data_IF_787503461006
#
_entry.id   IF_787503461006
#
_cell.length_a   1.000
_cell.length_b   1.000
_cell.length_c   1.000
_cell.angle_alpha   90.00
_cell.angle_beta   90.00
_cell.angle_gamma   90.00
#
_symmetry.space_group_name_H-M   'P 1'
#
loop_
_entity.id
_entity.type
_entity.pdbx_description
1 polymer ?
#
# COMPACT_ATOMS: atom_id res chain seq x y z
N UNK A 1 -9.13 16.00 16.05
CA UNK A 1 -9.23 14.81 15.46
C UNK A 1 -7.84 14.41 15.13
N UNK A 2 -6.77 13.72 15.63
CA UNK A 2 -5.43 13.35 14.38
C UNK A 2 -5.33 12.11 13.98
N UNK A 3 -4.92 12.55 12.55
CA UNK A 3 -5.41 10.90 11.90
C UNK A 3 -3.36 10.95 11.47
N UNK A 4 -3.00 9.50 11.74
CA UNK A 4 -1.79 9.36 10.85
C UNK A 4 -2.04 8.70 9.59
N UNK A 5 -1.34 9.40 8.37
CA UNK A 5 -0.89 9.46 6.90
C UNK A 5 -0.01 9.17 6.35
N UNK A 6 0.60 8.37 5.52
CA UNK A 6 2.03 8.47 5.22
C UNK A 6 2.17 9.11 3.77
N UNK A 7 1.67 9.43 3.09
CA UNK A 7 1.56 10.11 1.95
C UNK A 7 2.37 9.73 1.08
N UNK A 8 2.42 8.67 0.78
CA UNK A 8 3.21 7.93 -0.41
C UNK A 8 2.46 6.55 -0.43
N UNK A 9 1.03 6.63 -0.76
CA UNK A 9 -0.10 5.08 -0.75
C UNK A 9 -0.91 5.88 -1.85
N UNK A 10 -0.79 5.49 -3.45
CA UNK A 10 -1.69 6.24 -4.23
C UNK A 10 -3.04 4.87 -4.67
N UNK A 11 -3.93 5.19 -4.24
CA UNK A 11 -4.50 6.58 -4.43
C UNK A 11 -5.24 7.08 -2.97
N UNK A 12 -4.91 6.35 -1.74
CA UNK A 12 -5.26 6.49 -0.41
C UNK A 12 -4.89 7.87 -0.15
N UNK A 13 -3.38 8.47 0.05
CA UNK A 13 -2.49 9.30 0.54
C UNK A 13 -1.67 9.75 0.37
N UNK A 14 -1.27 10.80 -0.91
CA UNK A 14 0.33 10.99 -1.46
C UNK A 14 0.14 12.59 -1.55
N UNK A 15 1.51 12.84 -1.72
CA UNK A 15 1.57 14.07 -2.33
C UNK A 15 1.52 14.16 -3.69
N UNK A 16 0.60 15.36 -4.66
CA UNK A 16 0.91 15.39 -5.86
C UNK A 16 1.89 16.06 -6.01
N UNK A 17 2.78 15.74 -7.34
CA UNK A 17 4.19 16.15 -7.56
C UNK A 17 4.08 17.63 -8.35
N UNK A 18 2.89 18.07 -8.71
CA UNK A 18 2.82 19.01 -9.26
C UNK A 18 2.51 20.48 -8.73
N UNK A 19 1.75 20.33 -7.52
CA UNK A 19 1.44 21.23 -6.40
C UNK A 19 1.75 20.80 -5.19
N UNK A 20 2.06 20.26 -4.87
CA UNK A 20 3.03 19.45 -3.47
C UNK A 20 1.76 19.42 -2.32
N UNK A 21 1.04 19.42 -2.98
CA UNK A 21 -0.80 19.41 -2.11
C UNK A 21 -0.73 17.55 -1.47
N UNK A 22 -1.19 18.03 0.28
CA UNK A 22 -1.56 16.12 0.08
C UNK A 22 -2.81 15.90 -0.41
N UNK A 23 -2.80 14.63 -0.88
CA UNK A 23 -4.46 14.14 -1.59
C UNK A 23 -4.44 13.00 -1.27
N UNK A 24 -5.74 12.47 -2.11
CA UNK A 24 -6.38 11.76 -2.20
C UNK A 24 -7.45 10.82 -1.09
N UNK A 25 -7.97 9.92 -0.91
CA UNK A 25 -9.08 9.19 -0.66
C UNK A 25 -9.39 9.41 1.13
N UNK A 26 -8.36 9.17 1.95
CA UNK A 26 -8.29 9.23 3.11
C UNK A 26 -8.48 10.65 3.50
N UNK A 27 -7.81 11.54 2.95
CA UNK A 27 -8.28 13.28 2.95
C UNK A 27 -9.68 13.43 2.63
N UNK A 28 -10.14 13.22 1.89
CA UNK A 28 -11.74 13.30 1.10
C UNK A 28 -12.35 12.60 2.42
N UNK A 29 -11.82 11.82 2.49
CA UNK A 29 -13.02 10.79 3.81
C UNK A 29 -12.79 11.62 5.07
N UNK A 30 -11.53 12.07 5.48
CA UNK A 30 -11.59 12.65 6.78
C UNK A 30 -11.84 13.81 6.99
N UNK A 31 -12.00 14.76 5.97
CA UNK A 31 -12.00 16.06 5.77
C UNK A 31 -14.05 15.95 5.82
N UNK A 32 -14.40 15.04 4.83
CA UNK A 32 -16.26 15.11 5.04
C UNK A 32 -16.66 14.50 6.61
N UNK A 33 -16.33 13.14 6.81
CA UNK A 33 -16.41 13.17 8.25
C UNK A 33 -16.34 14.38 9.17
N UNK A 34 -15.47 15.00 9.49
CA UNK A 34 -15.17 16.23 9.80
C UNK A 34 -16.52 17.34 9.45
N UNK A 35 -16.84 17.22 8.74
CA UNK A 35 -17.82 18.52 8.39
C UNK A 35 -19.50 17.56 8.92
N UNK A 36 -19.70 16.32 8.74
CA UNK A 36 -20.65 15.50 9.36
C UNK A 36 -20.63 15.76 11.03
N UNK A 37 -19.65 15.73 11.57
CA UNK A 37 -19.55 15.24 13.03
C UNK A 37 -19.04 16.37 13.68
N UNK A 38 -18.29 17.37 13.06
CA UNK A 38 -18.42 18.33 13.66
C UNK A 38 -16.89 18.13 14.18
N UNK A 39 -15.47 18.05 13.37
CA UNK A 39 -14.65 18.21 13.97
C UNK A 39 -13.77 18.71 12.63
N UNK A 40 -12.64 18.83 12.97
CA UNK A 40 -11.35 19.48 12.34
C UNK A 40 -10.57 18.73 11.89
N UNK A 41 -9.85 17.76 11.23
CA UNK A 41 -9.30 16.47 11.04
C UNK A 41 -7.66 17.41 11.18
N UNK A 42 -6.42 16.86 12.11
CA UNK A 42 -5.15 17.10 12.00
C UNK A 42 -4.42 16.04 11.48
N UNK A 43 -3.89 16.31 10.28
CA UNK A 43 -3.43 15.01 9.61
C UNK A 43 -1.74 14.91 10.19
N UNK A 44 -1.26 13.78 10.88
CA UNK A 44 -0.32 13.43 10.99
C UNK A 44 0.80 12.70 10.43
N UNK A 45 1.69 13.32 9.36
CA UNK A 45 2.64 12.56 8.34
C UNK A 45 3.66 11.16 9.26
N UNK A 46 3.55 10.06 8.54
CA UNK A 46 3.94 8.99 9.45
C UNK A 46 4.30 8.27 9.00
N UNK A 47 5.94 7.72 8.99
CA UNK A 47 6.13 6.34 8.00
C UNK A 47 5.32 5.30 8.23
N UNK A 48 4.90 4.63 7.08
CA UNK A 48 4.28 3.04 7.60
C UNK A 48 4.82 2.33 8.52
N UNK A 49 6.07 2.01 8.93
CA UNK A 49 6.69 0.82 9.44
C UNK A 49 6.42 2.03 11.09
N UNK A 50 5.86 1.31 11.83
CA UNK A 50 5.38 1.43 12.73
C UNK A 50 4.36 2.35 13.29
N UNK A 51 3.83 2.45 12.48
CA UNK A 51 2.18 3.32 12.37
C UNK A 51 0.81 2.71 13.24
N UNK A 52 0.99 1.30 12.93
CA UNK A 52 0.17 0.59 13.70
C UNK A 52 0.37 0.49 15.48
N UNK A 53 1.86 0.75 15.57
CA UNK A 53 2.03 0.34 16.79
C UNK A 53 2.06 2.11 17.56
N UNK A 54 2.07 2.97 16.51
CA UNK A 54 1.89 4.39 17.12
C UNK A 54 0.61 4.71 17.56
N UNK A 55 -0.34 3.87 16.83
CA UNK A 55 -1.90 4.36 16.92
C UNK A 55 -2.13 3.62 18.07
N UNK A 56 -1.87 2.49 18.77
CA UNK A 56 -2.12 1.56 19.98
C UNK A 56 -1.11 2.20 20.90
N UNK A 57 -0.17 2.76 20.38
CA UNK A 57 0.65 3.69 22.10
C UNK A 57 -0.23 5.06 22.04
N UNK A 58 -1.42 5.69 21.24
CA UNK A 58 -2.21 6.28 21.59
C UNK A 58 -1.68 7.86 21.05
N UNK A 59 -0.44 7.63 20.25
CA UNK A 59 0.25 9.10 19.33
C UNK A 59 -0.91 9.84 18.53
N UNK A 60 -1.72 8.62 17.75
CA UNK A 60 -2.78 9.81 16.86
C UNK A 60 -4.26 8.88 17.34
N UNK A 61 -5.33 9.58 16.69
CA UNK A 61 -6.59 8.82 17.19
C UNK A 61 -7.05 7.96 16.30
N UNK A 62 -6.73 7.76 14.81
CA UNK A 62 -6.94 7.02 13.56
C UNK A 62 -5.79 7.28 13.10
N UNK A 63 -5.41 5.88 12.68
CA UNK A 63 -4.49 5.95 11.22
C UNK A 63 -5.67 5.60 10.12
N UNK A 64 -5.24 5.93 8.91
CA UNK A 64 -6.11 5.81 7.62
C UNK A 64 -4.98 6.16 6.57
N UNK A 65 -4.40 4.30 6.06
CA UNK A 65 -3.45 4.42 4.79
C UNK A 65 -3.42 3.08 4.58
N UNK A 66 -4.94 3.10 3.74
CA UNK A 66 -5.19 1.96 3.45
C UNK A 66 -5.24 0.39 4.22
N UNK A 67 -5.31 0.33 5.26
CA UNK A 67 -4.62 -0.23 6.30
C UNK A 67 -5.16 -1.90 6.24
N UNK A 68 -4.84 -2.89 5.62
CA UNK A 68 -5.54 -3.94 5.60
C UNK A 68 -6.00 -4.77 7.11
N UNK A 69 -7.06 -4.89 7.43
CA UNK A 69 -8.00 -5.63 8.80
C UNK A 69 -6.49 -7.13 8.96
N UNK A 70 -6.42 -7.68 9.41
CA UNK A 70 -5.35 -8.69 10.30
C UNK A 70 -5.64 -8.94 11.35
N UNK A 71 -6.08 -10.35 11.69
CA UNK A 71 -5.64 -11.02 13.37
C UNK A 71 -4.90 -10.39 13.67
N UNK A 72 -3.64 -10.67 13.29
CA UNK A 72 -2.34 -9.90 13.85
C UNK A 72 -2.53 -8.37 14.79
N UNK A 73 -3.15 -7.55 13.57
CA UNK A 73 -3.44 -5.90 13.60
C UNK A 73 -4.34 -5.87 14.85
N UNK A 74 -5.42 -6.42 14.61
CA UNK A 74 -6.72 -6.27 15.37
C UNK A 74 -6.53 -6.95 17.01
N UNK A 75 -5.10 -7.42 16.90
CA UNK A 75 -4.61 -8.27 18.49
C UNK A 75 -3.89 -6.72 19.08
N UNK A 76 -3.59 -5.63 18.60
CA UNK A 76 -3.02 -4.59 18.54
C UNK A 76 -3.83 -3.03 18.52
N UNK A 77 -4.57 -3.13 17.90
CA UNK A 77 -5.55 -1.58 17.35
C UNK A 77 -7.06 -2.45 16.82
N UNK A 78 -8.10 -2.03 17.40
CA UNK A 78 -9.42 -1.49 16.68
C UNK A 78 -9.45 -1.19 15.35
N UNK A 79 -10.10 -1.91 14.80
CA UNK A 79 -10.78 -1.74 13.64
C UNK A 79 -12.19 -1.14 13.16
N UNK A 80 -12.35 -0.26 12.40
CA UNK A 80 -13.65 0.07 11.91
C UNK A 80 -14.24 -1.14 10.89
N UNK A 81 -15.25 -1.30 10.44
CA UNK A 81 -16.00 -2.09 9.83
C UNK A 81 -14.55 -2.01 8.67
N UNK A 82 -15.01 -3.00 7.72
CA UNK A 82 -14.12 -3.06 6.32
C UNK A 82 -14.90 -2.02 5.33
N UNK A 83 -14.35 -1.05 4.50
CA UNK A 83 -14.65 -0.09 4.11
C UNK A 83 -14.65 -0.56 2.44
N UNK A 84 -13.71 -1.06 2.00
CA UNK A 84 -13.48 -1.25 0.67
C UNK A 84 -12.73 -2.92 0.56
N UNK A 85 -13.19 -3.79 -0.44
CA UNK A 85 -12.29 -4.88 -0.51
C UNK A 85 -11.68 -5.01 -1.68
N UNK A 86 -10.18 -5.72 -1.46
CA UNK A 86 -9.37 -5.70 -2.66
C UNK A 86 -8.71 -7.04 -2.51
N UNK A 87 -7.80 -7.01 -3.71
CA UNK A 87 -6.84 -8.22 -3.98
C UNK A 87 -5.42 -7.50 -4.16
N UNK A 88 -4.40 -8.50 -3.54
CA UNK A 88 -2.84 -8.33 -4.29
C UNK A 88 -2.49 -8.66 -5.79
N UNK A 89 -2.08 -7.94 -6.20
CA UNK A 89 -1.73 -8.51 -7.68
C UNK A 89 -0.03 -8.09 -8.01
N UNK A 90 0.23 -9.29 -9.12
CA UNK A 90 1.73 -9.06 -9.58
C UNK A 90 2.06 -7.49 -10.40
N UNK A 91 2.49 -6.31 -10.44
CA UNK A 91 2.78 -5.35 -11.32
C UNK A 91 4.54 -5.87 -11.62
N UNK A 92 4.38 -5.51 -12.99
CA UNK A 92 5.90 -5.32 -13.34
C UNK A 92 5.54 -4.44 -14.52
N UNK A 93 6.77 -4.38 -14.82
CA UNK A 93 7.40 -2.98 -16.27
C UNK A 93 6.16 -3.38 -17.69
N UNK A 94 5.98 -2.36 -18.04
CA UNK A 94 5.23 -2.38 -19.00
C UNK A 94 5.56 -2.87 -20.36
N UNK A 95 6.79 -3.43 -20.25
CA UNK A 95 7.78 -3.76 -21.53
C UNK A 95 7.98 -5.09 -20.98
N UNK A 96 8.06 -5.58 -20.16
CA UNK A 96 8.26 -7.29 -19.55
C UNK A 96 7.41 -7.96 -20.25
N UNK A 97 7.30 -8.76 -20.58
CA UNK A 97 6.85 -10.20 -21.59
C UNK A 97 7.36 -11.33 -20.72
N UNK A 98 8.01 -11.10 -19.78
CA UNK A 98 8.74 -12.82 -18.90
C UNK A 98 7.65 -13.03 -18.06
N UNK A 99 7.38 -12.49 -17.40
CA UNK A 99 6.54 -12.32 -15.71
C UNK A 99 5.06 -12.14 -15.98
N UNK A 100 4.19 -13.00 -16.04
CA UNK A 100 2.91 -12.79 -16.27
C UNK A 100 1.69 -13.39 -15.11
N UNK A 101 2.41 -14.44 -13.87
CA UNK A 101 1.65 -14.36 -13.00
C UNK A 101 2.55 -14.69 -12.13
N UNK A 102 1.97 -14.57 -10.74
CA UNK A 102 2.99 -15.47 -9.34
C UNK A 102 3.59 -17.20 -9.58
N UNK A 103 3.27 -17.70 -10.58
CA UNK A 103 3.62 -19.06 -10.60
C UNK A 103 4.98 -18.72 -11.66
N UNK A 104 5.27 -17.78 -12.29
CA UNK A 104 6.49 -17.51 -13.31
C UNK A 104 7.57 -16.71 -12.15
N UNK A 105 7.27 -15.81 -11.11
CA UNK A 105 8.21 -15.37 -9.89
C UNK A 105 8.33 -16.30 -9.24
N UNK A 106 7.64 -17.30 -9.03
CA UNK A 106 7.91 -18.57 -8.09
C UNK A 106 9.01 -19.51 -8.80
N UNK A 107 9.08 -19.54 -10.31
CA UNK A 107 9.38 -20.80 -11.10
C UNK A 107 10.92 -20.09 -11.58
N UNK A 108 11.46 -19.06 -11.59
CA UNK A 108 12.31 -18.09 -11.90
C UNK A 108 13.05 -17.64 -11.05
N UNK A 109 14.61 -16.81 -11.80
CA UNK A 109 14.93 -16.37 -10.92
C UNK A 109 14.78 -15.09 -10.84
N UNK A 110 14.22 -14.35 -10.56
CA UNK A 110 13.15 -13.04 -10.19
C UNK A 110 13.11 -12.54 -8.77
N UNK A 111 13.62 -11.17 -8.73
CA UNK A 111 13.71 -10.16 -8.04
C UNK A 111 12.23 -9.46 -7.63
N UNK A 112 11.58 -9.15 -6.47
CA UNK A 112 10.58 -8.84 -6.16
C UNK A 112 10.59 -7.54 -5.23
N UNK A 113 9.99 -6.47 -5.56
CA UNK A 113 10.11 -4.81 -4.50
C UNK A 113 8.82 -5.16 -3.78
N UNK A 114 8.59 -5.06 -2.66
CA UNK A 114 7.66 -4.75 -1.72
C UNK A 114 8.11 -3.44 -0.58
N UNK A 115 6.90 -3.10 -0.27
CA UNK A 115 7.30 -2.21 0.92
C UNK A 115 7.06 -2.72 1.97
N UNK A 116 8.46 -2.72 2.82
CA UNK A 116 8.63 -3.36 4.04
C UNK A 116 7.34 -3.47 5.49
N UNK A 117 6.82 -4.29 6.08
CA UNK A 117 6.26 -4.47 6.71
C UNK A 117 4.22 -4.19 6.57
N UNK A 118 4.19 -4.96 5.08
CA UNK A 118 2.78 -4.58 4.45
C UNK A 118 2.65 -6.29 4.38
N UNK A 119 1.16 -6.36 4.23
CA UNK A 119 0.76 -7.72 3.67
C UNK A 119 1.18 -8.00 2.52
N UNK A 120 1.35 -7.30 1.82
CA UNK A 120 2.35 -7.53 0.29
C UNK A 120 3.54 -8.36 0.69
N UNK A 121 4.38 -7.42 1.37
CA UNK A 121 5.71 -8.40 1.99
C UNK A 121 5.63 -9.58 2.40
N UNK A 122 4.46 -10.02 3.44
CA UNK A 122 4.26 -11.28 4.17
C UNK A 122 4.03 -11.82 3.21
N UNK A 123 3.17 -11.89 2.37
CA UNK A 123 2.52 -12.45 1.53
C UNK A 123 4.18 -12.96 0.13
N UNK A 124 4.77 -11.91 -0.69
CA UNK A 124 5.96 -11.96 -1.41
C UNK A 124 6.87 -13.12 -0.34
N UNK A 125 7.32 -12.75 1.03
CA UNK A 125 7.99 -13.50 1.68
C UNK A 125 7.49 -15.02 1.40
N UNK A 126 6.22 -15.52 2.34
CA UNK A 126 5.77 -16.64 2.04
C UNK A 126 5.70 -17.54 0.59
N UNK A 127 5.37 -17.04 -0.03
CA UNK A 127 5.28 -17.16 -1.34
C UNK A 127 6.39 -17.73 -2.49
N UNK A 128 7.73 -16.84 -1.95
CA UNK A 128 8.52 -16.86 -3.23
C UNK A 128 10.03 -16.90 -2.20
N UNK A 129 9.87 -16.66 -1.15
CA UNK A 129 11.45 -16.94 0.19
C UNK A 129 12.06 -15.24 0.07
N UNK A 130 12.74 -15.41 1.23
CA UNK A 130 13.12 -13.87 1.52
C UNK A 130 14.27 -13.39 0.57
N UNK A 131 14.88 -14.49 0.10
CA UNK A 131 15.69 -14.60 -1.09
C UNK A 131 15.70 -13.62 -2.10
N UNK A 132 14.86 -13.92 -2.43
CA UNK A 132 13.66 -13.00 -3.69
C UNK A 132 13.02 -11.52 -3.49
N UNK A 133 13.06 -10.92 -2.18
CA UNK A 133 12.34 -10.07 -1.75
C UNK A 133 13.27 -9.00 -1.19
N UNK A 134 12.89 -8.20 -2.23
CA UNK A 134 13.42 -6.59 -1.62
C UNK A 134 12.66 -5.52 -0.96
N UNK A 135 12.83 -5.31 0.08
CA UNK A 135 12.36 -4.24 1.05
C UNK A 135 12.50 -2.94 1.25
N UNK A 136 11.34 -1.91 0.55
CA UNK A 136 11.63 -0.71 0.52
C UNK A 136 10.77 -0.03 1.45
N UNK A 137 11.07 1.09 1.92
CA UNK A 137 10.41 2.08 2.84
C UNK A 137 9.31 2.32 2.33
N UNK A 138 8.86 2.92 1.31
CA UNK A 138 7.29 2.83 0.63
C UNK A 138 7.57 2.53 -0.67
N UNK A 139 5.80 2.55 -0.76
CA UNK A 139 5.32 1.57 -2.69
C UNK A 139 6.50 2.05 -4.04
N UNK A 140 6.48 3.88 -3.24
CA UNK A 140 7.24 4.75 -4.64
C UNK A 140 8.55 4.12 -4.89
N UNK A 141 9.24 3.72 -3.69
CA UNK A 141 10.70 3.14 -3.94
C UNK A 141 10.24 1.72 -4.80
N UNK A 142 9.75 1.15 -3.89
CA UNK A 142 9.41 -0.30 -4.87
C UNK A 142 8.81 -0.12 -6.10
N UNK A 143 8.01 0.52 -6.44
CA UNK A 143 7.27 0.73 -8.02
C UNK A 143 9.25 1.55 -8.83
N UNK A 144 9.54 2.43 -8.26
CA UNK A 144 10.74 2.70 -8.72
C UNK A 144 11.57 1.91 -9.15
N UNK A 145 11.75 0.95 -8.38
CA UNK A 145 12.61 -0.33 -8.73
C UNK A 145 12.46 -1.31 -9.70
N UNK A 146 11.29 -1.08 -10.08
CA UNK A 146 10.57 -1.97 -10.98
C UNK A 146 10.76 -1.32 -12.48
N UNK A 147 10.49 0.14 -12.06
CA UNK A 147 10.70 1.27 -13.37
C UNK A 147 12.10 0.77 -14.21
N UNK A 148 13.21 0.97 -13.09
CA UNK A 148 15.07 0.90 -13.08
C UNK A 148 15.17 -0.11 -13.93
N UNK A 149 14.58 -1.66 -13.59
CA UNK A 149 14.80 -2.89 -13.44
C UNK A 149 16.13 -3.38 -12.45
N UNK A 150 15.93 -2.57 -11.18
CA UNK A 150 16.64 -3.52 -9.91
C UNK A 150 15.53 -3.84 -9.41
N UNK A 151 14.33 -4.02 -9.90
CA UNK A 151 13.16 -5.09 -9.76
C UNK A 151 12.42 -5.70 -10.91
N UNK A 152 12.51 -7.30 -10.38
CA UNK A 152 11.50 -7.70 -11.55
C UNK A 152 9.86 -7.51 -11.68
N UNK A 153 9.75 -7.10 -10.83
CA UNK A 153 8.17 -7.41 -10.18
C UNK A 153 8.00 -6.44 -8.44
N UNK A 154 6.45 -6.08 -8.53
CA UNK A 154 6.24 -5.93 -7.32
C UNK A 154 4.95 -6.80 -7.21
N UNK A 155 4.60 -7.01 -5.72
CA UNK A 155 3.38 -7.76 -5.34
C UNK A 155 2.99 -6.46 -4.73
N UNK A 156 1.56 -5.74 -5.05
CA UNK A 156 1.10 -4.27 -4.46
C UNK A 156 -0.63 -4.99 -4.34
N UNK A 157 -1.38 -4.03 -3.73
CA UNK A 157 -3.17 -3.83 -3.34
C UNK A 157 -3.32 -3.22 -4.98
N UNK A 158 -4.44 -4.23 -5.52
CA UNK A 158 -4.74 -3.81 -7.29
C UNK A 158 -4.95 -2.00 -7.46
N UNK A 159 -5.95 -1.25 -6.01
CA UNK A 159 -6.34 -0.24 -6.17
C UNK A 159 -4.59 0.74 -6.01
N UNK A 160 -4.08 0.32 -5.26
CA UNK A 160 -2.59 1.29 -5.54
C UNK A 160 -1.91 0.79 -6.97
N UNK A 161 -1.94 -0.23 -7.69
CA UNK A 161 -1.31 -1.01 -8.73
C UNK A 161 -1.83 0.49 -9.72
N UNK A 162 -3.50 0.34 -9.72
CA UNK A 162 -3.92 1.42 -10.80
C UNK A 162 -3.58 2.61 -10.27
N UNK A 163 -3.60 3.09 -9.59
CA UNK A 163 -2.84 4.51 -9.09
C UNK A 163 -1.97 5.06 -9.73
N UNK A 164 -0.42 3.84 -9.66
CA UNK A 164 0.88 3.75 -9.87
C UNK A 164 0.56 3.73 -11.42
N UNK A 165 -0.16 2.89 -12.03
CA UNK A 165 -0.39 3.10 -13.72
C UNK A 165 -0.70 4.39 -14.06
N UNK A 166 -1.82 4.82 -13.55
CA UNK A 166 -2.36 5.98 -13.93
C UNK A 166 -1.07 7.43 -13.77
N UNK A 167 -0.29 7.01 -12.70
CA UNK A 167 0.90 7.97 -12.13
C UNK A 167 1.92 8.01 -13.23
N UNK A 168 2.28 6.58 -13.29
CA UNK A 168 3.43 6.43 -13.96
C UNK A 168 2.93 5.78 -15.65
N UNK A 169 2.18 6.49 -16.71
CA UNK A 169 1.59 5.73 -17.59
C UNK A 169 2.86 5.22 -18.69
N UNK A 170 2.47 4.09 -19.04
CA UNK A 170 2.80 3.39 -19.91
C UNK A 170 4.35 2.47 -19.08
N UNK A 171 4.80 3.01 -18.34
CA UNK A 171 6.03 2.53 -17.79
C UNK A 171 5.57 1.26 -16.87
N UNK A 172 4.27 0.74 -16.05
CA UNK A 172 3.87 -0.18 -14.97
C UNK A 172 2.94 -0.67 -15.79
N UNK A 173 2.34 -2.12 -14.91
CA UNK A 173 0.68 -2.80 -15.79
C UNK A 173 0.93 -3.79 -14.38
N UNK A 174 -0.03 -4.33 -14.21
CA UNK A 174 -0.85 -5.53 -13.55
C UNK A 174 -0.47 -6.72 -14.58
N UNK A 175 -0.33 -7.78 -13.78
CA UNK A 175 -0.34 -8.74 -14.43
C UNK A 175 -1.28 -10.01 -13.41
N UNK A 176 -1.35 -11.40 -14.06
CA UNK A 176 -2.32 -12.29 -13.27
C UNK A 176 -3.35 -12.38 -12.87
N UNK A 177 -3.87 -13.36 -11.98
CA UNK A 177 -5.06 -12.92 -11.09
C UNK A 177 -4.95 -11.98 -9.82
N UNK A 178 -5.78 -12.40 -8.73
CA UNK A 178 -6.35 -12.25 -7.70
C UNK A 178 -4.97 -13.28 -6.44
N UNK A 179 -4.17 -12.50 -5.98
CA UNK A 179 -3.50 -13.64 -5.14
C UNK A 179 -4.16 -13.26 -3.90
N UNK A 180 -5.19 -12.69 -3.51
CA UNK A 180 -5.33 -12.46 -1.91
C UNK A 180 -6.80 -11.94 -2.32
N UNK A 181 -7.44 -12.05 -0.90
CA UNK A 181 -8.48 -11.07 -0.72
C UNK A 181 -9.11 -11.04 0.61
N UNK A 182 -8.57 -8.86 0.83
CA UNK A 182 -8.15 -8.30 1.62
C UNK A 182 -9.59 -7.17 2.13
N UNK A 183 -9.55 -7.05 3.42
CA UNK A 183 -10.47 -6.10 3.54
C UNK A 183 -9.46 -4.62 4.01
N UNK A 184 -9.40 -2.87 3.61
CA UNK A 184 -8.83 -2.06 4.18
C UNK A 184 -9.96 -1.44 5.44
N UNK A 185 -9.64 -1.45 6.54
CA UNK A 185 -10.37 -0.29 7.53
C UNK A 185 -9.23 0.67 7.84
N UNK A 186 -10.31 1.53 8.90
CA UNK A 186 -9.48 2.75 9.60
C UNK A 186 -9.10 1.83 11.11
N UNK A 187 -7.95 2.15 11.32
CA UNK A 187 -7.28 1.32 12.77
C UNK A 187 -7.49 2.76 13.63
N UNK A 188 -7.81 2.50 15.46
CA UNK A 188 -7.44 3.48 16.06
C UNK A 188 -7.68 2.73 17.83
#
# INVERSE_FOLDING_TARGET
>A
FTFAVENAYLPFNYIDAETGEALGWDYDVFNHMGELMNFTPVYVPTAWDGMIQATADGQFMIAGDGITITSERDEIVDFSNGYINLAQKVLVAADNLMVMSIDDLKSGDYTVAVQKGTTNYEFAVGELGEDKVKAFDTFDFAIAAVISGDADASIIDETAGLGYMGANKDKVKLVGGDLTSEQLGLAF
#
